data_IF_740699806392
#
_entry.id   IF_740699806392
#
_cell.length_a   1.000
_cell.length_b   1.000
_cell.length_c   1.000
_cell.angle_alpha   90.00
_cell.angle_beta   90.00
_cell.angle_gamma   90.00
#
_symmetry.space_group_name_H-M   'P 1'
#
loop_
_entity.id
_entity.type
_entity.pdbx_description
1 polymer ?
#
# COMPACT_ATOMS: atom_id res chain seq x y z
N UNK A 1 2.19 -21.63 -6.83
CA UNK A 1 1.18 -21.25 -6.89
C UNK A 1 0.02 -19.50 -6.49
N UNK A 2 0.83 -19.33 -5.40
CA UNK A 2 0.20 -18.00 -4.99
C UNK A 2 0.64 -16.59 -6.30
N UNK A 3 1.67 -16.49 -6.51
CA UNK A 3 2.07 -15.73 -7.49
C UNK A 3 1.48 -16.11 -8.81
N UNK A 4 1.26 -17.13 -9.38
CA UNK A 4 0.92 -17.39 -10.36
C UNK A 4 -0.70 -17.17 -10.67
N UNK A 5 -1.84 -17.45 -9.23
CA UNK A 5 -2.84 -17.19 -9.31
C UNK A 5 -3.04 -15.67 -9.15
N UNK A 6 -2.33 -14.92 -8.68
CA UNK A 6 -2.62 -13.60 -8.13
C UNK A 6 -2.35 -13.05 -9.53
N UNK A 7 -0.97 -13.27 -10.68
CA UNK A 7 -0.54 -12.86 -11.81
C UNK A 7 -2.22 -13.06 -12.73
N UNK A 8 -2.16 -14.43 -12.52
CA UNK A 8 -3.71 -14.64 -13.63
C UNK A 8 -5.17 -13.57 -13.39
N UNK A 9 -5.38 -13.89 -12.25
CA UNK A 9 -6.25 -12.86 -11.76
C UNK A 9 -6.05 -10.95 -11.89
N UNK A 10 -4.93 -10.89 -11.85
CA UNK A 10 -4.29 -9.66 -12.61
C UNK A 10 -4.50 -9.30 -13.57
N UNK A 11 -3.98 -10.48 -15.06
CA UNK A 11 -4.13 -9.73 -15.87
C UNK A 11 -5.98 -10.35 -16.60
N UNK A 12 -7.21 -10.51 -15.60
CA UNK A 12 -8.06 -10.41 -16.55
C UNK A 12 -8.82 -8.91 -16.47
N UNK A 13 -9.24 -8.76 -18.15
CA UNK A 13 -9.84 -7.70 -18.51
C UNK A 13 -11.02 -6.53 -17.40
N UNK A 14 -10.96 -7.25 -15.74
CA UNK A 14 -11.86 -7.11 -15.35
C UNK A 14 -11.75 -6.15 -14.44
N UNK A 15 -12.37 -4.81 -14.69
CA UNK A 15 -11.53 -3.38 -13.46
C UNK A 15 -11.47 -2.30 -14.39
N UNK A 16 -10.98 -1.06 -13.68
CA UNK A 16 -11.28 0.17 -14.04
C UNK A 16 -10.24 0.56 -14.68
N UNK A 17 -10.41 1.02 -15.91
CA UNK A 17 -9.51 1.48 -16.91
C UNK A 17 -8.95 2.80 -16.69
N UNK A 18 -7.89 3.44 -16.70
CA UNK A 18 -7.32 4.43 -16.20
C UNK A 18 -6.66 4.49 -17.67
N UNK A 19 -6.20 5.55 -18.54
CA UNK A 19 -5.61 6.39 -19.24
C UNK A 19 -5.15 7.90 -18.73
N UNK A 20 -3.82 7.55 -18.36
CA UNK A 20 -3.16 8.54 -18.31
C UNK A 20 -1.72 9.24 -19.22
N UNK A 21 -1.94 10.86 -19.57
CA UNK A 21 -0.64 10.86 -20.34
C UNK A 21 -0.01 10.89 -19.27
N UNK A 22 1.32 10.67 -19.85
CA UNK A 22 2.96 9.95 -19.00
C UNK A 22 3.42 11.05 -19.69
N UNK A 23 4.57 11.44 -18.74
CA UNK A 23 5.52 12.25 -19.05
C UNK A 23 6.35 12.25 -20.00
N UNK A 24 6.62 11.08 -20.74
CA UNK A 24 7.53 11.18 -22.31
C UNK A 24 6.44 10.96 -23.25
N UNK A 25 5.19 11.54 -23.43
CA UNK A 25 4.20 12.18 -24.38
C UNK A 25 3.22 10.50 -25.30
N UNK A 26 3.52 9.71 -24.17
CA UNK A 26 2.91 7.83 -24.16
C UNK A 26 1.96 8.32 -23.37
N UNK A 27 0.31 8.13 -24.21
CA UNK A 27 -0.44 7.45 -23.24
C UNK A 27 -0.39 6.09 -22.87
N UNK A 28 0.06 5.78 -21.44
CA UNK A 28 -0.32 4.78 -20.35
C UNK A 28 -1.92 4.19 -20.36
N UNK A 29 -2.29 2.86 -20.56
CA UNK A 29 -3.78 2.31 -20.40
C UNK A 29 -2.89 1.55 -19.15
N UNK A 30 -4.12 1.74 -17.97
CA UNK A 30 -3.95 0.63 -16.63
C UNK A 30 -5.34 -0.21 -16.30
N UNK A 31 -5.52 -1.26 -16.03
CA UNK A 31 -6.59 -1.83 -15.64
C UNK A 31 -6.51 -1.87 -14.23
N UNK A 32 -6.88 -1.51 -13.53
CA UNK A 32 -6.93 -1.52 -11.73
C UNK A 32 -8.09 -2.51 -11.51
N UNK A 33 -7.57 -3.74 -10.97
CA UNK A 33 -8.47 -4.47 -10.72
C UNK A 33 -8.28 -5.51 -9.11
N UNK A 34 -7.32 -5.17 -8.07
CA UNK A 34 -6.77 -5.21 -6.89
C UNK A 34 -7.88 -6.14 -6.19
N UNK A 35 -9.14 -5.44 -6.07
CA UNK A 35 -10.76 -6.14 -5.49
C UNK A 35 -10.61 -7.37 -6.09
N UNK A 36 -10.73 -7.61 -7.36
CA UNK A 36 -11.17 -8.99 -7.77
C UNK A 36 -10.10 -10.28 -7.24
N UNK A 37 -8.64 -9.48 -7.63
CA UNK A 37 -7.70 -9.89 -7.03
C UNK A 37 -7.61 -10.90 -5.62
N UNK A 38 -8.04 -9.64 -4.56
CA UNK A 38 -8.43 -9.97 -3.15
C UNK A 38 -9.68 -10.78 -3.14
N UNK A 39 -10.46 -10.86 -3.88
CA UNK A 39 -11.52 -11.33 -3.43
C UNK A 39 -11.72 -13.07 -4.04
N UNK A 40 -10.96 -12.63 -5.19
CA UNK A 40 -10.37 -14.36 -6.34
C UNK A 40 -9.82 -15.18 -5.16
N UNK A 41 -8.34 -14.30 -4.77
CA UNK A 41 -7.49 -15.09 -4.28
C UNK A 41 -7.75 -15.50 -2.46
N UNK A 42 -9.07 -14.97 -2.01
CA UNK A 42 -9.68 -15.58 -0.75
C UNK A 42 -10.81 -16.58 -0.64
N UNK A 43 -11.69 -16.51 -1.91
CA UNK A 43 -12.03 -17.84 -2.33
C UNK A 43 -11.16 -18.46 -2.93
N UNK A 44 -10.38 -18.63 -3.55
CA UNK A 44 -9.34 -19.84 -3.72
C UNK A 44 -8.72 -20.59 -2.15
N UNK A 45 -8.69 -19.82 -1.43
CA UNK A 45 -7.54 -20.00 -0.11
C UNK A 45 -8.98 -20.36 0.81
N UNK A 46 -10.57 -19.82 0.83
CA UNK A 46 -11.23 -20.65 1.23
C UNK A 46 -11.71 -21.91 0.99
N UNK A 47 -12.09 -22.07 -0.59
CA UNK A 47 -12.27 -23.67 -1.05
C UNK A 47 -11.00 -24.42 -0.54
N UNK A 48 -9.64 -23.81 -0.66
CA UNK A 48 -8.42 -24.83 -0.33
C UNK A 48 -8.24 -25.62 1.15
N UNK A 49 -8.94 -24.64 1.81
CA UNK A 49 -9.19 -24.73 3.42
C UNK A 49 -10.16 -25.85 4.05
N UNK A 50 -11.55 -25.32 3.04
CA UNK A 50 -12.56 -25.70 4.11
C UNK A 50 -13.22 -27.11 2.84
N UNK A 51 -12.40 -26.97 1.58
CA UNK A 51 -13.81 -27.99 0.52
C UNK A 51 -12.32 -29.00 0.24
N UNK A 52 -11.07 -28.44 0.14
CA UNK A 52 -9.79 -29.51 -0.15
C UNK A 52 -9.00 -29.99 1.21
N UNK A 53 -9.55 -29.39 2.43
CA UNK A 53 -8.80 -29.72 3.89
C UNK A 53 -7.38 -29.43 3.81
N UNK A 54 -7.08 -28.20 3.26
CA UNK A 54 -5.29 -28.04 2.54
C UNK A 54 -5.16 -27.16 3.71
N UNK A 55 -4.12 -27.45 4.92
CA UNK A 55 -4.23 -25.85 6.10
C UNK A 55 -3.10 -25.08 5.93
N UNK A 56 -4.36 -24.62 5.23
CA UNK A 56 -3.55 -23.13 4.60
C UNK A 56 -3.45 -21.99 5.51
N UNK A 57 -4.49 -22.01 6.63
CA UNK A 57 -4.13 -20.81 7.48
C UNK A 57 -3.18 -21.31 8.45
N UNK A 58 -3.19 -22.57 9.04
CA UNK A 58 -1.97 -23.14 10.00
C UNK A 58 -0.36 -22.78 8.80
N UNK A 59 -0.56 -22.82 7.86
CA UNK A 59 0.72 -23.09 6.89
C UNK A 59 0.93 -21.64 6.70
N UNK A 60 0.47 -20.52 6.85
CA UNK A 60 0.59 -19.52 6.59
C UNK A 60 0.68 -18.59 8.51
N UNK A 61 0.06 -18.59 8.93
CA UNK A 61 0.40 -18.66 10.43
C UNK A 61 2.38 -19.22 11.18
N UNK A 62 2.21 -20.52 10.88
CA UNK A 62 3.60 -21.11 11.24
C UNK A 62 4.66 -20.41 10.31
N UNK A 63 3.94 -20.25 9.25
CA UNK A 63 5.58 -20.16 8.50
C UNK A 63 5.49 -18.17 7.88
N UNK A 64 5.33 -17.73 8.89
CA UNK A 64 5.73 -16.23 8.79
C UNK A 64 7.06 -15.97 8.55
N UNK A 65 8.12 -16.50 9.46
CA UNK A 65 9.58 -16.04 9.25
C UNK A 65 9.83 -16.57 8.08
N UNK A 66 9.35 -17.88 7.73
CA UNK A 66 9.61 -18.99 6.17
C UNK A 66 9.67 -18.06 5.11
N UNK A 67 8.38 -17.36 5.17
CA UNK A 67 7.71 -16.56 4.14
C UNK A 67 8.43 -15.39 3.77
N UNK A 68 9.05 -14.55 5.07
CA UNK A 68 9.51 -13.34 5.05
C UNK A 68 10.89 -13.71 4.23
N UNK A 69 11.82 -14.75 4.94
CA UNK A 69 12.90 -14.94 3.90
C UNK A 69 12.55 -15.51 2.71
N UNK A 70 11.79 -16.18 2.21
CA UNK A 70 11.34 -17.04 0.75
C UNK A 70 11.25 -15.43 -0.12
N UNK A 71 10.12 -14.73 0.42
CA UNK A 71 10.04 -13.39 -0.12
C UNK A 71 10.80 -12.12 -0.62
N UNK A 72 11.73 -12.07 0.76
CA UNK A 72 13.21 -11.48 0.51
C UNK A 72 13.83 -12.05 -1.22
N UNK A 73 14.11 -13.19 -0.83
CA UNK A 73 15.09 -13.91 -1.79
C UNK A 73 14.79 -14.19 -2.94
N UNK A 74 13.40 -14.18 -3.43
CA UNK A 74 12.30 -14.00 -4.38
C UNK A 74 12.55 -12.92 -5.01
N UNK A 75 12.41 -11.50 -4.45
CA UNK A 75 12.41 -10.13 -4.61
C UNK A 75 13.96 -10.27 -5.11
N UNK A 76 14.93 -10.46 -4.36
CA UNK A 76 16.56 -10.39 -5.10
C UNK A 76 16.83 -11.18 -6.85
N UNK A 77 15.99 -12.48 -6.96
CA UNK A 77 16.25 -13.28 -7.57
C UNK A 77 15.43 -12.15 -8.97
N UNK A 78 14.38 -11.93 -8.36
CA UNK A 78 13.36 -11.30 -9.64
C UNK A 78 14.08 -9.28 -10.00
N UNK A 79 14.89 -9.31 -8.82
CA UNK A 79 15.64 -8.21 -9.26
C UNK A 79 16.65 -8.02 -10.49
N UNK A 80 17.57 -9.28 -10.26
CA UNK A 80 18.43 -9.73 -10.99
C UNK A 80 17.87 -10.11 -12.63
N UNK A 81 16.61 -10.92 -12.86
CA UNK A 81 15.82 -11.35 -13.52
C UNK A 81 15.98 -10.05 -14.62
N UNK A 82 14.88 -9.09 -13.52
CA UNK A 82 14.27 -7.58 -14.45
C UNK A 82 15.17 -7.05 -14.64
N UNK A 83 16.93 -6.64 -14.18
CA UNK A 83 17.95 -5.85 -14.51
C UNK A 83 18.08 -6.84 -15.69
N UNK A 84 18.45 -7.82 -16.07
CA UNK A 84 19.26 -8.35 -17.11
C UNK A 84 17.85 -8.51 -18.46
N UNK A 85 16.55 -8.64 -18.39
CA UNK A 85 15.49 -8.32 -19.12
C UNK A 85 15.03 -7.17 -19.29
N UNK A 86 16.02 -5.80 -18.90
CA UNK A 86 15.75 -4.56 -19.00
C UNK A 86 16.84 -4.36 -20.27
N UNK A 87 17.72 -5.23 -20.57
CA UNK A 87 18.45 -5.03 -22.12
C UNK A 87 17.91 -5.18 -23.53
N UNK A 88 16.71 -5.53 -23.32
CA UNK A 88 15.80 -5.92 -24.44
C UNK A 88 14.43 -4.69 -24.20
N UNK A 89 14.59 -3.89 -23.41
CA UNK A 89 13.23 -3.39 -23.02
C UNK A 89 13.13 -1.85 -23.79
N UNK A 90 12.09 -1.76 -24.66
CA UNK A 90 12.25 -0.26 -25.67
C UNK A 90 12.54 0.79 -25.02
N UNK A 91 13.36 1.90 -25.36
CA UNK A 91 13.81 3.24 -25.26
C UNK A 91 12.70 3.70 -24.83
N UNK A 92 11.80 3.47 -24.81
CA UNK A 92 10.42 4.88 -24.42
C UNK A 92 9.76 4.03 -22.34
N UNK A 93 10.16 2.85 -22.30
CA UNK A 93 10.04 1.98 -21.11
C UNK A 93 11.18 2.34 -20.14
N UNK A 94 12.35 2.50 -20.67
CA UNK A 94 13.52 2.57 -19.76
C UNK A 94 13.75 3.69 -18.74
N UNK A 95 13.99 3.78 -17.68
CA UNK A 95 14.34 4.61 -16.53
C UNK A 95 15.41 5.37 -16.57
N UNK A 96 14.85 6.68 -17.35
CA UNK A 96 16.49 7.57 -17.78
C UNK A 96 17.19 7.78 -16.63
N UNK A 97 17.01 8.03 -15.18
CA UNK A 97 17.39 7.99 -13.65
C UNK A 97 18.17 6.53 -13.55
N UNK A 98 18.14 5.51 -13.91
CA UNK A 98 18.82 4.26 -13.82
C UNK A 98 19.13 3.58 -14.98
N UNK A 99 20.13 4.14 -16.22
CA UNK A 99 20.82 3.97 -17.11
C UNK A 99 22.12 4.88 -16.62
N UNK A 100 22.39 4.85 -15.84
CA UNK A 100 23.82 5.44 -15.48
C UNK A 100 25.44 4.91 -15.86
N UNK A 101 24.94 4.07 -16.26
CA UNK A 101 26.21 2.90 -16.05
C UNK A 101 27.02 2.38 -15.16
N UNK A 102 26.60 2.65 -14.20
CA UNK A 102 26.97 1.63 -12.62
C UNK A 102 26.00 1.02 -12.75
N UNK A 103 26.45 -0.19 -12.66
CA UNK A 103 25.69 -1.79 -12.78
C UNK A 103 24.82 -1.82 -10.93
N UNK A 104 25.20 -1.80 -9.97
CA UNK A 104 24.51 -1.62 -8.94
C UNK A 104 23.50 -0.43 -8.70
N UNK A 105 23.98 0.66 -9.18
CA UNK A 105 22.98 2.01 -8.94
C UNK A 105 21.30 1.04 -10.00
N UNK A 106 21.96 0.61 -11.09
CA UNK A 106 21.12 0.18 -12.10
C UNK A 106 20.04 -0.95 -11.48
N UNK A 107 20.60 -1.78 -11.06
CA UNK A 107 19.98 -2.83 -10.49
C UNK A 107 19.01 -2.61 -9.03
N UNK A 108 19.60 -1.11 -8.03
CA UNK A 108 18.71 -1.25 -7.51
C UNK A 108 17.05 -0.32 -8.19
N UNK A 109 17.87 0.96 -8.64
CA UNK A 109 17.08 1.74 -9.14
C UNK A 109 15.92 1.13 -10.10
N UNK A 110 16.11 0.25 -11.00
CA UNK A 110 15.61 -0.70 -11.57
C UNK A 110 15.74 0.20 -13.59
N UNK A 111 15.51 -0.52 -14.34
CA UNK A 111 16.42 -0.07 -15.90
C UNK A 111 14.99 0.18 -16.39
N UNK A 112 13.78 -0.69 -16.45
CA UNK A 112 12.62 -0.66 -16.49
C UNK A 112 11.59 -0.17 -15.59
N UNK A 113 10.25 0.65 -16.15
CA UNK A 113 9.57 1.58 -15.33
C UNK A 113 8.34 0.65 -15.37
N UNK A 114 7.59 0.07 -16.14
CA UNK A 114 6.66 -0.77 -16.40
C UNK A 114 6.73 -1.74 -17.26
N UNK A 115 7.67 -2.67 -16.88
CA UNK A 115 8.15 -4.20 -17.91
C UNK A 115 6.43 -5.06 -17.78
N UNK A 116 6.02 -5.43 -18.77
CA UNK A 116 5.05 -6.30 -18.98
C UNK A 116 5.84 -7.90 -19.26
N UNK A 117 5.34 -8.94 -19.34
CA UNK A 117 5.85 -9.54 -19.57
C UNK A 117 4.32 -10.57 -20.71
N UNK A 118 4.79 -11.07 -21.74
CA UNK A 118 4.14 -11.52 -23.07
C UNK A 118 2.93 -9.99 -23.40
N UNK A 119 3.20 -9.23 -23.15
CA UNK A 119 2.40 -7.26 -23.11
C UNK A 119 1.11 -7.43 -22.45
N UNK A 120 0.64 -8.97 -21.47
CA UNK A 120 -0.20 -9.20 -21.01
C UNK A 120 -0.33 -8.66 -19.24
N UNK A 121 1.17 -9.26 -18.59
CA UNK A 121 1.13 -9.35 -17.35
C UNK A 121 2.03 -8.01 -17.29
N UNK A 122 1.36 -6.92 -16.20
CA UNK A 122 2.13 -5.95 -15.79
C UNK A 122 2.65 -6.63 -14.34
N UNK A 123 4.02 -6.71 -14.72
CA UNK A 123 4.88 -7.47 -13.38
C UNK A 123 4.76 -6.39 -12.29
N UNK A 124 4.46 -4.85 -12.26
CA UNK A 124 4.61 -4.06 -11.36
C UNK A 124 3.34 -4.32 -10.22
N UNK A 125 2.24 -4.07 -11.25
CA UNK A 125 0.84 -4.19 -10.75
C UNK A 125 1.16 -5.84 -9.84
N UNK A 126 1.13 -6.97 -10.76
CA UNK A 126 1.13 -8.43 -9.87
C UNK A 126 2.42 -8.08 -9.02
N UNK A 127 2.98 -7.68 -9.00
CA UNK A 127 4.01 -7.25 -7.13
C UNK A 127 3.27 -6.60 -6.24
N UNK A 128 2.64 -5.64 -6.78
CA UNK A 128 2.01 -4.81 -5.97
C UNK A 128 0.42 -5.41 -5.00
N UNK A 129 -0.26 -6.16 -6.29
CA UNK A 129 -1.23 -6.58 -5.50
C UNK A 129 -1.03 -8.24 -4.67
N UNK A 130 -0.08 -8.65 -5.06
CA UNK A 130 0.51 -10.05 -4.26
C UNK A 130 0.98 -9.09 -2.83
N UNK A 131 1.73 -8.57 -2.86
CA UNK A 131 1.68 -7.46 -1.48
C UNK A 131 0.85 -7.66 -0.79
N UNK A 132 -0.23 -6.77 -1.13
CA UNK A 132 -1.34 -6.58 -0.38
C UNK A 132 -2.15 -7.56 0.01
N UNK A 133 -2.48 -8.29 -0.70
CA UNK A 133 -3.39 -10.21 -0.53
C UNK A 133 -2.61 -10.48 0.00
N UNK A 134 -1.37 -10.59 0.16
CA UNK A 134 -0.66 -11.40 1.66
C UNK A 134 -1.11 -10.66 2.63
N UNK A 135 -0.35 -9.44 3.02
CA UNK A 135 -1.09 -8.39 3.83
C UNK A 135 -2.73 -8.50 4.62
N UNK A 136 -3.32 -8.53 3.88
CA UNK A 136 -5.08 -9.20 4.22
C UNK A 136 -5.39 -10.47 4.77
N UNK A 137 -4.23 -11.38 3.92
CA UNK A 137 -4.13 -12.56 4.70
C UNK A 137 -4.18 -12.80 6.12
N UNK A 138 -2.79 -12.36 6.08
CA UNK A 138 -2.59 -12.14 7.56
C UNK A 138 -2.87 -11.68 8.92
N UNK A 139 -3.13 -10.40 8.47
CA UNK A 139 -4.31 -9.59 9.33
C UNK A 139 -5.62 -10.26 9.20
N UNK A 140 -6.16 -11.04 8.29
CA UNK A 140 -7.81 -11.67 8.17
C UNK A 140 -7.51 -13.01 9.18
N UNK A 141 -6.47 -13.88 8.97
CA UNK A 141 -6.09 -14.56 10.01
C UNK A 141 -6.03 -13.98 11.65
N UNK A 142 -4.97 -12.78 12.02
CA UNK A 142 -5.31 -12.21 13.12
C UNK A 142 -6.65 -11.63 13.73
N UNK A 143 -7.89 -11.39 12.91
CA UNK A 143 -9.16 -11.06 13.21
C UNK A 143 -10.18 -12.17 13.47
N UNK A 144 -9.67 -13.52 12.63
CA UNK A 144 -10.33 -14.49 12.68
C UNK A 144 -10.05 -15.16 13.88
N UNK A 145 -8.62 -15.09 14.52
CA UNK A 145 -8.73 -15.84 15.53
C UNK A 145 -8.41 -15.34 16.88
N UNK A 146 -8.47 -13.86 16.96
CA UNK A 146 -9.54 -13.17 17.83
C UNK A 146 -10.46 -13.04 17.85
N UNK A 147 -11.46 -13.23 17.16
CA UNK A 147 -12.81 -13.19 16.93
C UNK A 147 -13.80 -14.59 17.50
N UNK A 148 -14.21 -14.57 18.65
CA UNK A 148 -15.06 -15.35 19.01
C UNK A 148 -16.53 -15.85 19.25
N UNK A 149 -17.07 -16.22 18.37
CA UNK A 149 -18.26 -16.38 17.88
C UNK A 149 -18.80 -17.15 18.95
N UNK A 150 -20.05 -16.56 19.65
CA UNK A 150 -20.58 -17.64 20.72
C UNK A 150 -21.11 -18.95 20.12
N UNK A 151 -21.80 -19.91 20.46
CA UNK A 151 -21.76 -21.34 20.08
C UNK A 151 -23.49 -21.40 19.69
N UNK A 152 -24.19 -21.39 18.84
CA UNK A 152 -25.45 -21.21 18.02
C UNK A 152 -26.29 -21.86 19.15
N UNK A 153 -27.35 -21.80 19.84
CA UNK A 153 -27.93 -22.66 20.45
C UNK A 153 -28.90 -23.85 19.81
N UNK A 154 -29.16 -24.60 20.52
CA UNK A 154 -29.91 -26.11 19.68
C UNK A 154 -31.33 -25.29 19.00
N UNK A 155 -31.89 -24.16 19.70
CA UNK A 155 -32.68 -23.69 19.46
C UNK A 155 -33.07 -22.42 18.18
N UNK A 156 -31.87 -22.54 17.72
CA UNK A 156 -31.82 -21.72 16.29
C UNK A 156 -30.80 -22.80 15.10
N UNK A 157 -30.47 -23.72 15.70
CA UNK A 157 -30.25 -24.94 14.72
C UNK A 157 -31.15 -24.99 13.36
N UNK A 158 -32.19 -25.28 13.74
CA UNK A 158 -33.27 -24.81 12.35
C UNK A 158 -33.57 -23.74 11.84
N UNK A 159 -33.63 -22.51 12.69
CA UNK A 159 -33.84 -21.48 12.49
C UNK A 159 -33.20 -20.69 10.83
N UNK A 160 -33.58 -20.10 10.14
CA UNK A 160 -33.57 -19.09 9.01
C UNK A 160 -32.25 -18.81 8.98
N UNK A 161 -31.42 -18.96 7.78
CA UNK A 161 -29.75 -18.76 7.78
C UNK A 161 -29.44 -17.08 8.52
N UNK A 162 -30.46 -16.16 8.18
CA UNK A 162 -30.84 -14.86 8.52
C UNK A 162 -30.40 -14.37 9.90
N UNK A 163 -31.13 -15.03 10.90
CA UNK A 163 -31.57 -15.19 12.39
C UNK A 163 -30.40 -15.99 12.92
N UNK A 164 -30.12 -17.12 12.35
CA UNK A 164 -28.56 -17.54 12.84
C UNK A 164 -27.33 -16.88 12.77
N UNK A 165 -27.39 -15.89 12.03
CA UNK A 165 -26.41 -14.94 11.20
C UNK A 165 -26.44 -13.77 12.52
N UNK A 166 -27.48 -13.17 12.75
CA UNK A 166 -27.93 -11.65 13.46
C UNK A 166 -27.67 -12.44 14.79
N UNK A 167 -27.96 -13.70 15.57
CA UNK A 167 -27.15 -14.22 16.39
C UNK A 167 -25.57 -14.39 16.75
N UNK A 168 -25.09 -15.08 15.76
CA UNK A 168 -23.72 -14.59 16.03
C UNK A 168 -22.96 -13.14 15.22
N UNK A 169 -23.39 -12.37 14.85
CA UNK A 169 -23.05 -11.22 14.91
C UNK A 169 -23.80 -10.53 16.60
N UNK A 170 -24.58 -10.80 16.66
CA UNK A 170 -24.75 -9.97 18.23
C UNK A 170 -24.22 -10.90 19.87
N UNK A 171 -23.62 -11.74 19.31
CA UNK A 171 -22.95 -12.67 20.15
C UNK A 171 -21.34 -12.57 19.90
N UNK A 172 -20.83 -12.05 19.22
CA UNK A 172 -19.28 -12.18 19.04
C UNK A 172 -18.82 -11.01 19.86
N UNK A 173 -17.82 -11.98 20.86
CA UNK A 173 -16.63 -11.18 21.53
C UNK A 173 -15.30 -11.11 20.92
N UNK A 174 -14.29 -10.63 21.55
CA UNK A 174 -13.04 -10.65 21.26
C UNK A 174 -12.12 -9.72 22.01
N UNK A 175 -10.86 -9.86 21.91
CA UNK A 175 -9.86 -8.99 22.27
C UNK A 175 -9.94 -7.63 21.50
N UNK A 176 -10.07 -6.95 22.58
CA UNK A 176 -9.97 -5.27 22.14
C UNK A 176 -8.48 -4.70 20.91
N UNK A 177 -7.74 -4.97 21.68
CA UNK A 177 -6.55 -4.92 21.16
C UNK A 177 -6.26 -5.31 19.78
N UNK A 178 -6.00 -6.55 19.51
CA UNK A 178 -5.37 -7.38 18.23
C UNK A 178 -6.67 -6.70 17.54
N UNK A 179 -7.76 -6.87 17.35
CA UNK A 179 -8.76 -6.69 17.04
C UNK A 179 -9.25 -5.17 15.91
N UNK A 180 -8.64 -4.25 17.05
CA UNK A 180 -8.53 -2.85 16.85
C UNK A 180 -7.05 -2.79 15.82
N UNK A 181 -6.00 -3.21 16.06
CA UNK A 181 -4.72 -2.90 15.56
C UNK A 181 -4.94 -3.74 13.91
N UNK A 182 -5.32 -5.04 13.76
CA UNK A 182 -5.64 -5.86 12.77
C UNK A 182 -6.89 -5.36 11.79
N UNK A 183 -7.82 -4.57 12.37
CA UNK A 183 -8.51 -4.14 11.68
C UNK A 183 -8.33 -2.58 10.80
N UNK A 184 -7.57 -2.03 11.79
CA UNK A 184 -6.90 -0.68 11.24
C UNK A 184 -6.24 -1.18 10.29
N UNK A 185 -5.22 -2.08 9.85
CA UNK A 185 -4.31 -2.67 9.16
C UNK A 185 -5.13 -2.90 7.77
N UNK A 186 -6.54 -3.89 7.83
CA UNK A 186 -7.27 -4.28 6.93
C UNK A 186 -8.00 -3.17 6.65
N UNK A 187 -8.60 -2.29 7.19
CA UNK A 187 -8.58 -0.95 6.46
C UNK A 187 -8.38 0.31 5.45
N UNK A 188 -6.75 0.05 6.11
CA UNK A 188 -5.67 0.58 5.20
C UNK A 188 -5.73 -0.25 3.96
N UNK A 189 -5.33 -1.28 3.76
CA UNK A 189 -5.12 -2.34 2.71
C UNK A 189 -6.51 -2.26 1.80
N UNK A 190 -7.45 -2.19 2.16
CA UNK A 190 -8.78 -1.73 1.63
C UNK A 190 -8.64 -0.63 0.72
N UNK A 191 -8.50 0.63 1.49
CA UNK A 191 -8.39 1.72 0.84
C UNK A 191 -7.05 1.89 0.14
N UNK A 192 -6.46 0.99 -0.08
CA UNK A 192 -5.11 0.81 -1.46
C UNK A 192 -6.08 0.04 -2.18
N UNK A 193 -6.49 -1.00 -2.19
CA UNK A 193 -7.03 -1.77 -3.34
C UNK A 193 -8.69 -0.45 -3.56
N UNK A 194 -9.29 -0.42 -3.10
CA UNK A 194 -10.43 0.33 -3.33
C UNK A 194 -10.29 1.70 -4.62
N UNK A 195 -8.96 2.51 -3.75
CA UNK A 195 -8.47 3.20 -4.73
C UNK A 195 -6.74 3.28 -4.98
N UNK A 196 -7.03 1.82 -6.17
CA UNK A 196 -5.19 1.41 -6.38
C UNK A 196 -5.10 2.47 -7.52
N UNK A 197 -6.45 2.81 -8.11
CA UNK A 197 -6.74 3.55 -9.85
C UNK A 197 -6.05 5.19 -9.38
N UNK A 198 -5.62 5.67 -7.70
CA UNK A 198 -4.78 7.32 -7.87
C UNK A 198 -3.36 6.62 -8.29
N UNK A 199 -3.17 5.38 -8.09
CA UNK A 199 -1.32 4.53 -7.91
C UNK A 199 -1.02 5.83 -10.10
N UNK A 200 -2.06 5.37 -10.58
CA UNK A 200 -1.99 5.99 -11.99
C UNK A 200 -1.10 7.47 -12.09
N UNK A 201 -1.19 8.15 -11.19
CA UNK A 201 -0.79 9.51 -10.58
C UNK A 201 0.15 9.57 -9.53
N UNK A 202 0.60 8.44 -9.19
CA UNK A 202 1.72 8.47 -8.09
C UNK A 202 3.49 8.42 -9.52
N UNK A 203 4.14 8.73 -8.18
CA UNK A 203 5.60 8.75 -8.82
C UNK A 203 5.89 6.91 -8.78
N UNK A 204 5.31 6.28 -7.84
CA UNK A 204 5.66 4.97 -8.12
C UNK A 204 5.34 4.40 -9.31
N UNK A 205 4.30 4.43 -10.05
CA UNK A 205 3.78 3.79 -10.93
C UNK A 205 4.28 4.52 -12.48
N UNK A 206 4.44 5.78 -12.19
CA UNK A 206 5.29 6.62 -14.06
C UNK A 206 6.08 6.92 -14.05
N UNK A 207 7.52 6.73 -12.81
CA UNK A 207 8.36 7.00 -12.79
C UNK A 207 9.84 5.96 -11.94
N UNK A 208 9.25 5.40 -11.01
CA UNK A 208 9.88 4.20 -10.41
C UNK A 208 10.23 3.01 -11.17
N UNK A 209 11.61 2.83 -10.87
CA UNK A 209 11.74 1.66 -11.83
C UNK A 209 11.36 0.26 -11.39
N UNK A 210 11.30 -0.82 -12.02
CA UNK A 210 11.38 -2.41 -11.62
C UNK A 210 12.38 -2.42 -10.98
N UNK A 211 12.97 -2.20 -9.93
CA UNK A 211 14.29 -2.56 -9.12
C UNK A 211 14.65 -3.33 -8.34
N UNK A 212 15.35 -3.44 -7.22
CA UNK A 212 15.97 -4.15 -6.19
C UNK A 212 14.87 -2.82 -4.92
N UNK A 213 14.43 -1.74 -5.34
CA UNK A 213 14.17 -1.04 -4.33
C UNK A 213 12.76 -1.30 -4.44
N UNK A 214 11.59 -1.40 -5.50
CA UNK A 214 10.84 -1.46 -5.31
C UNK A 214 10.22 -2.69 -5.13
N UNK A 215 10.87 -3.61 -5.50
CA UNK A 215 10.47 -5.53 -5.04
C UNK A 215 10.47 -5.66 -3.73
N UNK A 216 11.71 -5.47 -3.13
CA UNK A 216 11.80 -6.17 -1.60
C UNK A 216 10.91 -4.98 -1.02
N UNK A 217 10.06 -3.76 -1.28
CA UNK A 217 9.87 -3.27 -0.20
C UNK A 217 8.61 -3.81 -0.69
N UNK A 218 7.87 -4.25 -1.47
CA UNK A 218 6.98 -4.86 -2.11
C UNK A 218 6.81 -6.57 -1.06
N UNK A 219 8.02 -7.45 -0.96
CA UNK A 219 8.35 -8.28 -0.55
C UNK A 219 8.43 -8.21 0.88
N UNK A 220 8.72 -7.56 1.92
CA UNK A 220 8.74 -7.00 3.46
C UNK A 220 7.09 -6.00 3.33
N UNK A 221 6.89 -4.97 2.65
CA UNK A 221 5.62 -5.10 3.45
C UNK A 221 4.25 -5.42 3.85
N UNK A 222 3.77 -6.50 3.56
CA UNK A 222 3.22 -7.46 4.13
C UNK A 222 3.56 -7.96 6.02
N UNK A 223 4.69 -8.24 5.86
CA UNK A 223 5.34 -8.51 7.16
C UNK A 223 5.81 -7.50 8.05
N UNK A 224 6.05 -6.04 7.69
CA UNK A 224 5.99 -5.01 8.31
C UNK A 224 4.61 -4.12 8.74
N UNK A 225 3.83 -4.24 8.05
CA UNK A 225 2.11 -4.41 8.35
C UNK A 225 1.70 -4.87 9.26
N UNK A 226 2.01 -5.95 9.35
CA UNK A 226 1.21 -7.05 9.97
C UNK A 226 1.98 -6.99 11.51
N UNK A 227 2.82 -7.05 11.70
CA UNK A 227 3.92 -7.61 12.70
C UNK A 227 3.80 -6.56 13.90
N UNK A 228 2.81 -5.55 14.00
CA UNK A 228 2.43 -4.96 15.40
C UNK A 228 1.07 -5.71 15.39
N UNK A 229 0.28 -5.86 14.98
CA UNK A 229 -1.06 -7.13 14.92
C UNK A 229 -0.81 -7.93 15.30
N UNK A 230 -0.21 -8.84 14.89
CA UNK A 230 0.85 -10.07 15.69
C UNK A 230 1.55 -9.89 16.37
N UNK A 231 2.20 -8.82 16.58
CA UNK A 231 2.74 -9.40 18.40
C UNK A 231 1.65 -8.96 19.75
N UNK A 232 0.83 -7.80 19.15
CA UNK A 232 -0.14 -7.48 20.28
C UNK A 232 -0.84 -8.89 20.40
N UNK A 233 -1.55 -9.47 19.43
CA UNK A 233 -2.24 -10.75 19.57
C UNK A 233 -1.70 -11.70 19.97
N UNK A 234 0.03 -12.36 19.70
CA UNK A 234 0.33 -12.93 20.66
C UNK A 234 0.60 -12.84 21.94
N UNK A 235 0.54 -11.70 22.65
CA UNK A 235 1.08 -11.27 24.14
C UNK A 235 -0.53 -10.88 24.79
N UNK A 236 -1.65 -11.17 24.22
CA UNK A 236 -2.77 -10.61 24.77
C UNK A 236 -2.96 -9.36 25.62
N UNK A 237 -2.45 -8.15 25.03
CA UNK A 237 -2.73 -7.13 25.87
C UNK A 237 -3.99 -6.61 26.69
N UNK A 238 -3.83 -7.16 27.86
CA UNK A 238 -5.21 -6.76 28.06
C UNK A 238 -5.33 -5.50 29.43
N UNK A 239 -4.30 -4.93 29.58
CA UNK A 239 -3.78 -3.42 29.83
C UNK A 239 -4.36 -2.41 29.77
N UNK A 240 -4.67 -2.38 28.33
CA UNK A 240 -4.42 -1.01 27.40
C UNK A 240 -6.09 -0.70 27.70
N UNK A 241 -6.05 0.73 28.60
CA UNK A 241 -7.40 1.46 28.52
C UNK A 241 -7.84 1.49 27.32
N UNK A 242 -9.14 1.27 26.93
CA UNK A 242 -10.81 1.78 25.66
C UNK A 242 -10.08 3.11 25.37
N UNK A 243 -10.09 4.36 25.82
CA UNK A 243 -9.40 5.57 25.55
C UNK A 243 -8.30 5.54 24.87
N UNK A 244 -7.21 4.62 25.22
CA UNK A 244 -5.87 4.85 24.27
C UNK A 244 -6.07 3.80 23.16
N UNK A 245 -6.63 3.15 22.96
CA UNK A 245 -7.20 2.45 21.81
C UNK A 245 -8.25 3.25 20.91
N UNK A 246 -9.36 4.27 21.57
CA UNK A 246 -9.65 5.22 20.90
C UNK A 246 -9.09 6.70 20.16
N UNK A 247 -7.99 6.68 20.82
CA UNK A 247 -7.01 7.61 20.29
C UNK A 247 -5.88 7.57 19.00
N UNK A 248 -5.50 6.16 19.73
CA UNK A 248 -5.02 5.18 18.63
C UNK A 248 -5.94 4.92 16.95
N UNK A 249 -6.74 4.98 17.26
CA UNK A 249 -7.67 4.74 16.45
C UNK A 249 -8.01 5.98 15.65
N UNK A 250 -8.49 7.22 15.94
CA UNK A 250 -8.79 8.50 15.68
C UNK A 250 -7.20 9.02 14.82
N UNK A 251 -6.21 8.77 15.65
CA UNK A 251 -4.84 9.17 15.14
C UNK A 251 -4.79 8.61 13.57
N UNK A 252 -4.68 7.26 13.47
CA UNK A 252 -5.14 6.22 12.31
C UNK A 252 -5.96 6.52 10.96
N UNK A 253 -7.22 6.87 11.66
CA UNK A 253 -8.43 7.40 10.95
C UNK A 253 -7.77 9.18 10.46
N UNK A 254 -7.69 9.69 11.06
CA UNK A 254 -7.30 11.27 10.68
C UNK A 254 -6.02 10.93 9.49
N UNK A 255 -4.82 10.06 9.59
CA UNK A 255 -3.63 9.93 8.66
C UNK A 255 -4.37 9.36 7.52
N UNK A 256 -5.35 8.35 7.03
CA UNK A 256 -6.17 7.32 6.17
C UNK A 256 -7.19 9.12 5.48
N UNK A 257 -7.60 9.80 6.18
CA UNK A 257 -8.35 11.03 5.62
C UNK A 257 -7.68 11.83 4.59
N UNK A 258 -6.77 12.21 5.74
CA UNK A 258 -5.28 13.21 4.92
C UNK A 258 -4.85 12.31 3.64
N UNK A 259 -4.12 11.34 3.75
CA UNK A 259 -4.17 10.89 2.59
C UNK A 259 -4.96 10.52 1.50
N UNK A 260 -6.00 10.49 2.04
CA UNK A 260 -7.07 9.63 0.77
C UNK A 260 -7.41 11.06 0.00
N UNK A 261 -7.71 12.45 0.35
CA UNK A 261 -7.81 13.81 0.24
C UNK A 261 -6.75 14.01 -0.68
N UNK A 262 -5.50 14.31 -0.53
CA UNK A 262 -4.46 14.43 -1.20
C UNK A 262 -4.29 14.01 -2.07
N UNK A 263 -4.60 12.61 -2.38
CA UNK A 263 -4.20 11.44 -3.16
C UNK A 263 -5.60 12.19 -4.70
N UNK A 264 -6.01 11.70 -3.70
CA UNK A 264 -7.78 11.94 -4.81
C UNK A 264 -7.64 13.72 -5.62
N UNK A 265 -7.07 14.69 -4.52
CA UNK A 265 -7.32 15.51 -5.63
C UNK A 265 -5.90 15.75 -6.23
N UNK A 266 -4.87 15.27 -6.01
CA UNK A 266 -3.89 14.97 -7.58
C UNK A 266 -4.00 14.12 -8.31
N UNK A 267 -5.07 12.72 -7.95
CA UNK A 267 -5.20 12.13 -9.42
C UNK A 267 -6.46 12.74 -10.14
N UNK A 268 -7.51 13.94 -9.55
CA UNK A 268 -8.04 14.16 -10.66
C UNK A 268 -7.39 15.18 -11.21
N UNK A 269 -6.62 15.92 -10.58
CA UNK A 269 -5.84 16.97 -11.53
C UNK A 269 -5.14 16.71 -12.41
N UNK A 270 -4.16 15.64 -12.35
CA UNK A 270 -3.56 14.80 -12.84
C UNK A 270 -4.79 14.34 -14.68
N UNK A 271 -5.43 13.59 -13.94
CA UNK A 271 -6.32 13.00 -14.67
C UNK A 271 -7.42 14.16 -15.85
N UNK A 272 -7.80 15.57 -15.52
CA UNK A 272 -8.38 16.21 -16.09
C UNK A 272 -7.99 18.03 -15.48
N UNK A 273 -7.27 18.43 -16.05
CA UNK A 273 -6.33 19.32 -15.40
C UNK A 273 -8.09 20.93 -15.26
N UNK A 274 -8.32 20.73 -16.14
CA UNK A 274 -9.30 21.65 -16.76
C UNK A 274 -11.40 21.08 -16.66
N UNK A 275 -11.16 20.12 -16.05
CA UNK A 275 -12.15 19.60 -15.35
C UNK A 275 -13.46 20.65 -14.04
N UNK A 276 -14.17 20.39 -14.07
CA UNK A 276 -15.25 21.30 -13.33
C UNK A 276 -14.62 21.23 -11.59
N UNK A 277 -14.25 20.07 -11.41
CA UNK A 277 -13.71 19.43 -10.13
C UNK A 277 -12.72 19.95 -9.51
N UNK A 278 -11.89 20.40 -10.57
CA UNK A 278 -10.36 21.11 -10.56
C UNK A 278 -10.21 22.32 -11.08
N UNK A 279 -10.78 23.22 -12.09
CA UNK A 279 -10.56 24.33 -12.62
C UNK A 279 -10.13 25.39 -11.49
N UNK A 280 -10.92 25.50 -9.87
CA UNK A 280 -10.99 26.09 -8.99
C UNK A 280 -9.84 26.05 -8.20
N UNK A 281 -8.79 25.27 -8.25
CA UNK A 281 -7.62 24.67 -7.22
C UNK A 281 -6.80 25.84 -7.53
N UNK A 282 -6.36 26.35 -6.45
CA UNK A 282 -5.11 26.95 -6.52
C UNK A 282 -3.90 26.36 -6.97
N UNK A 283 -3.06 26.56 -7.65
CA UNK A 283 -1.96 25.74 -8.61
C UNK A 283 -0.93 27.19 -8.73
N UNK A 284 0.48 26.41 -8.59
CA UNK A 284 1.77 27.14 -8.82
C UNK A 284 2.30 26.96 -10.43
N UNK A 285 2.42 27.90 -11.38
CA UNK A 285 3.09 27.64 -12.99
C UNK A 285 3.90 27.19 -13.02
N UNK A 286 4.56 26.41 -13.66
CA UNK A 286 5.70 25.75 -14.26
C UNK A 286 6.34 26.33 -15.58
N UNK A 287 7.13 26.37 -16.42
CA UNK A 287 7.27 26.74 -17.71
C UNK A 287 7.50 25.45 -18.64
N UNK A 288 7.07 24.38 -18.04
CA UNK A 288 6.80 23.02 -18.96
C UNK A 288 4.93 22.68 -19.16
N UNK A 289 4.33 24.17 -18.79
CA UNK A 289 2.74 23.99 -18.84
C UNK A 289 2.02 23.33 -17.74
N UNK A 290 2.84 22.46 -17.29
CA UNK A 290 2.87 21.90 -15.52
C UNK A 290 2.28 22.79 -14.72
N UNK A 291 0.93 22.49 -13.51
CA UNK A 291 0.87 23.29 -12.59
C UNK A 291 1.23 22.28 -11.40
N UNK A 292 1.95 23.06 -10.66
CA UNK A 292 2.13 22.42 -9.15
C UNK A 292 0.70 22.86 -8.05
N UNK A 293 0.58 21.60 -6.85
CA UNK A 293 -0.78 21.97 -6.54
C UNK A 293 -0.45 22.63 -5.06
N UNK A 294 -1.40 23.89 -5.13
CA UNK A 294 -1.16 24.42 -3.65
C UNK A 294 -2.37 24.58 -2.93
N UNK A 295 -3.33 24.18 -2.74
CA UNK A 295 -4.72 23.77 -2.47
C UNK A 295 -5.16 23.17 -1.27
N UNK A 296 -5.78 23.12 -0.45
CA UNK A 296 -5.78 22.23 1.06
C UNK A 296 -4.72 21.87 1.64
N UNK A 297 -3.83 20.74 1.94
CA UNK A 297 -3.20 20.01 2.61
C UNK A 297 -1.88 20.29 1.70
N UNK A 298 -2.02 20.54 0.45
CA UNK A 298 -0.56 21.08 -0.21
C UNK A 298 -0.46 22.05 -0.45
N UNK A 299 -0.95 23.38 0.12
CA UNK A 299 -0.82 24.84 0.73
C UNK A 299 0.06 24.54 1.93
N UNK A 300 0.05 23.26 2.66
CA UNK A 300 0.97 23.49 4.32
C UNK A 300 2.00 22.69 3.92
N UNK A 301 1.64 21.50 3.52
CA UNK A 301 3.22 20.84 3.49
C UNK A 301 3.28 20.10 1.88
N UNK A 302 4.56 20.08 1.30
CA UNK A 302 4.24 19.48 -0.21
C UNK A 302 4.02 18.10 -0.62
N UNK A 303 4.52 17.27 0.84
CA UNK A 303 3.60 15.80 0.56
C UNK A 303 2.49 15.53 1.93
N UNK A 304 1.50 15.70 1.80
CA UNK A 304 0.69 15.66 2.60
C UNK A 304 -0.55 14.18 2.29
N UNK A 305 0.06 13.61 1.49
CA UNK A 305 -0.37 12.12 1.23
C UNK A 305 0.94 11.13 2.28
N UNK A 306 1.76 11.34 2.08
CA UNK A 306 3.08 10.97 3.02
C UNK A 306 2.61 11.02 4.76
N UNK A 307 2.29 12.42 4.81
CA UNK A 307 1.79 12.76 5.98
C UNK A 307 1.06 11.98 7.05
N UNK A 308 -0.31 11.66 5.69
CA UNK A 308 -0.70 10.82 6.08
C UNK A 308 -0.84 9.23 6.21
N UNK A 309 0.16 8.51 5.54
CA UNK A 309 1.17 7.54 5.54
C UNK A 309 1.60 7.40 6.95
N UNK A 310 2.44 8.21 7.39
CA UNK A 310 3.08 8.39 8.14
C UNK A 310 2.14 8.43 9.72
N UNK A 311 1.36 9.02 9.52
CA UNK A 311 0.46 8.89 10.91
C UNK A 311 -0.26 7.91 11.11
N UNK A 312 -0.94 7.10 10.28
CA UNK A 312 -0.76 5.89 10.21
C UNK A 312 -0.05 4.52 10.70
N UNK A 313 1.12 4.92 10.13
CA UNK A 313 2.61 3.78 10.80
C UNK A 313 2.56 4.54 11.80
N UNK A 314 2.28 5.53 12.67
CA UNK A 314 3.11 5.85 13.93
C UNK A 314 1.47 5.39 14.62
N UNK A 315 0.46 5.54 14.25
CA UNK A 315 -0.80 5.40 15.04
C UNK A 315 -0.82 4.39 16.36
N UNK A 316 -0.54 3.17 15.95
CA UNK A 316 -0.69 2.45 17.00
C UNK A 316 0.45 1.71 18.00
N UNK A 317 2.25 2.97 17.95
CA UNK A 317 3.09 2.89 18.58
C UNK A 317 3.05 2.86 20.30
N UNK A 318 2.05 4.37 20.59
CA UNK A 318 1.19 3.93 21.82
C UNK A 318 1.52 2.79 22.52
N UNK A 319 0.69 2.25 21.94
CA UNK A 319 0.45 0.42 22.60
C UNK A 319 1.65 -0.21 22.94
N UNK A 320 2.71 0.21 22.08
CA UNK A 320 4.41 -0.09 23.23
C UNK A 320 4.33 -0.24 24.19
N UNK A 321 4.01 1.05 24.93
CA UNK A 321 4.01 1.50 26.58
C UNK A 321 3.56 0.69 27.52
N UNK A 322 2.67 -0.15 27.29
CA UNK A 322 1.90 -1.37 27.76
C UNK A 322 2.46 -2.95 27.91
N UNK A 323 3.51 -2.98 26.66
CA UNK A 323 4.67 -4.18 26.34
C UNK A 323 5.63 -3.40 25.38
N UNK A 324 6.68 -3.23 25.65
CA UNK A 324 7.43 -2.69 24.72
C UNK A 324 8.38 -3.90 23.73
N UNK A 325 8.17 -3.61 22.58
CA UNK A 325 9.05 -4.80 21.77
C UNK A 325 9.75 -3.96 20.96
N UNK A 326 10.99 -4.22 20.46
CA UNK A 326 11.97 -3.27 19.52
C UNK A 326 11.31 -3.72 18.05
N UNK A 327 11.18 -4.74 17.67
CA UNK A 327 11.20 -5.25 15.85
C UNK A 327 9.40 -4.65 15.92
N UNK A 328 8.34 -3.92 16.37
CA UNK A 328 6.94 -3.21 15.73
C UNK A 328 7.51 -2.12 16.07
N UNK A 329 8.51 -1.76 16.67
CA UNK A 329 9.13 0.23 17.06
C UNK A 329 9.97 -0.26 15.71
N UNK A 330 10.91 -0.78 15.15
CA UNK A 330 11.64 -0.41 14.21
C UNK A 330 10.90 -0.52 12.80
N UNK A 331 9.97 -1.22 12.77
CA UNK A 331 9.64 -1.71 11.67
C UNK A 331 8.32 -0.33 11.19
N UNK A 332 7.89 0.39 12.58
CA UNK A 332 7.52 1.96 12.00
C UNK A 332 8.21 3.22 11.65
N UNK A 333 9.71 3.01 12.60
CA UNK A 333 10.19 3.81 12.32
C UNK A 333 10.96 3.46 10.84
N UNK A 334 11.07 2.29 10.31
CA UNK A 334 11.64 1.90 8.95
C UNK A 334 10.74 2.82 8.03
N UNK A 335 9.26 2.64 7.98
CA UNK A 335 8.33 2.68 7.14
C UNK A 335 8.40 4.54 6.93
N UNK A 336 8.72 5.24 8.30
CA UNK A 336 8.68 6.84 8.47
C UNK A 336 9.95 6.91 7.82
N UNK A 337 11.06 6.37 7.55
CA UNK A 337 12.35 6.50 6.92
C UNK A 337 12.38 6.45 5.62
N UNK A 338 11.70 5.41 5.05
CA UNK A 338 11.40 5.35 3.92
C UNK A 338 10.55 6.17 3.43
N UNK A 339 9.21 6.62 4.11
CA UNK A 339 8.70 7.48 3.57
C UNK A 339 9.56 9.26 3.05
N UNK A 340 10.11 9.35 4.16
CA UNK A 340 11.14 11.04 4.25
C UNK A 340 11.76 10.88 3.19
N UNK A 341 12.68 9.40 3.06
CA UNK A 341 13.81 9.15 2.02
C UNK A 341 12.99 9.69 0.61
N UNK A 342 11.84 8.55 0.39
CA UNK A 342 11.06 9.38 -0.93
C UNK A 342 10.83 10.70 -0.81
N UNK A 343 9.87 11.18 -0.55
CA UNK A 343 10.02 12.62 -0.28
C UNK A 343 11.10 13.57 -0.47
N UNK A 344 12.36 13.38 0.13
CA UNK A 344 13.78 14.19 -0.08
C UNK A 344 13.74 14.25 -1.98
N UNK A 345 14.10 12.72 -1.85
CA UNK A 345 14.03 11.99 -3.81
C UNK A 345 13.28 12.77 -4.17
N UNK A 346 11.69 12.58 -4.28
CA UNK A 346 11.00 13.22 -5.28
C UNK A 346 11.21 15.04 -5.25
N UNK A 347 11.44 15.62 -4.00
CA UNK A 347 12.02 17.18 -4.17
C UNK A 347 12.66 17.47 -5.27
N UNK A 348 14.33 16.44 -4.50
CA UNK A 348 15.31 16.61 -5.53
C UNK A 348 14.94 16.26 -7.24
N UNK A 349 14.21 15.40 -7.50
CA UNK A 349 13.82 15.13 -8.41
C UNK A 349 12.91 17.09 -9.26
N UNK A 350 12.35 16.98 -8.61
CA UNK A 350 11.49 18.06 -9.05
C UNK A 350 11.90 19.49 -8.96
N UNK A 351 13.12 19.72 -8.15
CA UNK A 351 14.03 20.51 -8.96
C UNK A 351 14.93 20.12 -10.34
N UNK A 352 15.24 19.43 -10.21
CA UNK A 352 16.14 19.26 -11.30
C UNK A 352 15.10 19.30 -12.34
N UNK A 353 13.47 18.81 -12.44
CA UNK A 353 13.00 19.17 -13.81
C UNK A 353 12.20 20.52 -13.97
N UNK A 354 12.01 20.84 -13.08
CA UNK A 354 11.46 22.55 -12.63
C UNK A 354 11.99 23.64 -12.48
N UNK A 355 13.34 23.56 -11.65
CA UNK A 355 14.65 24.51 -11.15
C UNK A 355 13.64 25.30 -10.73
N UNK A 356 13.73 26.42 -11.80
CA UNK A 356 13.21 28.15 -10.67
C UNK A 356 12.10 28.53 -9.91
N UNK A 357 10.81 27.72 -10.91
CA UNK A 357 9.87 27.40 -10.82
C UNK A 357 9.62 26.69 -9.60
N UNK A 358 10.47 25.37 -9.44
CA UNK A 358 9.98 24.74 -8.17
C UNK A 358 10.90 25.68 -7.36
N UNK A 359 12.06 26.30 -7.09
CA UNK A 359 12.58 27.42 -6.09
C UNK A 359 11.53 28.06 -5.24
N UNK A 360 10.86 29.06 -6.27
CA UNK A 360 9.78 29.88 -5.73
C UNK A 360 8.43 29.41 -5.30
N UNK A 361 7.73 27.78 -5.34
CA UNK A 361 7.21 27.01 -5.46
C UNK A 361 7.42 26.55 -4.13
N UNK A 362 8.58 26.15 -3.77
CA UNK A 362 9.20 25.75 -2.20
C UNK A 362 9.24 27.19 -1.27
N UNK A 363 9.23 28.31 -1.78
CA UNK A 363 8.94 30.01 -0.94
C UNK A 363 7.53 30.02 -0.61
N UNK A 364 6.96 28.96 -1.79
CA UNK A 364 5.27 29.84 -1.42
C UNK A 364 4.93 27.96 0.02
N UNK A 365 5.42 27.10 -0.33
CA UNK A 365 5.03 25.92 0.53
C UNK A 365 6.44 25.47 1.19
N UNK A 366 6.66 25.75 2.43
CA UNK A 366 8.30 25.44 2.38
C UNK A 366 8.54 24.28 3.22
N UNK A 367 7.16 23.93 4.04
CA UNK A 367 7.77 22.25 4.64
C UNK A 367 7.01 21.37 3.58
N UNK A 368 8.05 20.49 4.17
CA UNK A 368 8.42 19.15 2.84
C UNK A 368 6.88 17.92 3.71
N UNK A 369 7.54 17.92 4.51
CA UNK A 369 6.30 16.82 5.59
C UNK A 369 5.78 17.63 6.80
N UNK A 370 6.47 18.07 7.51
CA UNK A 370 5.82 18.72 9.05
C UNK A 370 6.15 19.81 8.99
N UNK A 371 4.56 20.74 9.21
CA UNK A 371 5.10 22.07 9.54
C UNK A 371 5.68 22.25 10.54
N UNK A 372 6.64 23.61 10.09
CA UNK A 372 7.20 24.64 10.91
C UNK A 372 8.51 23.32 11.45
N UNK A 373 9.07 22.39 11.00
CA UNK A 373 9.91 21.74 11.69
C UNK A 373 10.24 20.64 10.03
N UNK A 374 9.96 20.03 9.09
CA UNK A 374 11.22 19.77 8.41
C UNK A 374 9.78 19.66 7.03
#
# INVERSE_FOLDING_TARGET
LYLFGVALLTALPIGRVVRLAHETRQDRTYTFNGIVVAVGTGLAGFVAEYCYKFPLLSIISRGYNQLLVLSIVAALVASVVAFLRARYAEPQQKNHYACTGSVLYDLYAGRDVNPKLLNVFNLKLITYHASIVLALLFNGIILYRNLHFAALPETLAEAPLQDRLLYAVRNVSGEPVPLVAAGLAVLYLLDLLIYEHHMAASFELQQEGYGTQFLLRQAVFPFILTLLPKYVAAHKLTEVPLWALALCTIVALTGLILKRSAQRIKYLYRLDPLGKKVVGLETYPTYQGRRLLVTHAWRYVRQPNYVGEILQSVALLPLLYWRFAIPPLLAALFTVAILVHRAKRLSARNNAMYDSPWNRYCNTVPYLLVPRVF
#
